data_IF_140818089815
#
_entry.id   IF_140818089815
#
_cell.length_a   1.000
_cell.length_b   1.000
_cell.length_c   1.000
_cell.angle_alpha   90.00
_cell.angle_beta   90.00
_cell.angle_gamma   90.00
#
_symmetry.space_group_name_H-M   'P 1'
#
loop_
_entity.id
_entity.type
_entity.pdbx_description
1 polymer ?
#
# COMPACT_ATOMS: atom_id res chain seq x y z
N UNK A 1 -0.17 0.00 2.21
CA UNK A 1 -1.17 0.17 2.87
C UNK A 1 -2.31 -0.43 1.72
N UNK A 2 -2.13 -0.85 0.90
CA UNK A 2 -2.78 -1.00 -0.21
C UNK A 2 -3.55 -2.66 -0.13
N UNK A 3 -4.85 -2.62 -0.30
CA UNK A 3 -5.52 -4.03 -0.65
C UNK A 3 -4.38 -4.69 -1.33
N UNK A 4 -4.78 -6.16 -1.73
CA UNK A 4 -4.22 -7.21 -2.71
C UNK A 4 -5.41 -7.16 -3.61
N UNK A 5 -4.83 -7.83 -4.51
CA UNK A 5 -5.50 -7.72 -6.29
C UNK A 5 -6.36 -8.70 -6.29
N UNK A 6 -6.74 -9.25 -5.15
CA UNK A 6 -7.73 -10.35 -5.35
C UNK A 6 -9.17 -10.00 -3.67
N UNK A 7 -9.01 -9.03 -2.95
CA UNK A 7 -9.75 -8.54 -2.05
C UNK A 7 -10.68 -8.63 -2.06
N UNK A 8 -11.87 -9.10 -1.15
CA UNK A 8 -13.32 -9.68 -1.36
C UNK A 8 -13.79 -10.15 -2.61
N UNK A 9 -12.63 -11.00 -3.41
CA UNK A 9 -13.60 -11.60 -5.07
C UNK A 9 -14.14 -12.72 -4.25
N UNK A 10 -15.34 -13.03 -4.96
CA UNK A 10 -16.30 -14.29 -4.77
C UNK A 10 -15.22 -15.50 -6.03
N UNK A 11 -14.92 -15.21 -7.08
CA UNK A 11 -14.90 -15.99 -8.43
C UNK A 11 -13.19 -16.35 -8.57
N UNK A 12 -12.51 -15.73 -7.53
CA UNK A 12 -11.23 -15.60 -8.04
C UNK A 12 -10.51 -14.75 -8.91
N UNK A 13 -11.23 -13.74 -9.17
CA UNK A 13 -10.70 -12.95 -10.78
C UNK A 13 -10.61 -11.98 -9.65
N UNK A 14 -9.52 -11.01 -10.22
CA UNK A 14 -8.84 -9.86 -9.66
C UNK A 14 -9.97 -8.47 -9.80
N UNK A 15 -10.21 -8.26 -8.43
CA UNK A 15 -10.95 -7.03 -7.95
C UNK A 15 -10.35 -5.79 -8.33
N UNK A 16 -9.28 -5.75 -8.48
CA UNK A 16 -7.86 -4.07 -8.63
C UNK A 16 -6.74 -4.81 -9.42
N UNK A 17 -6.66 -3.88 -10.53
CA UNK A 17 -6.11 -3.75 -11.56
C UNK A 17 -4.62 -2.60 -11.36
N UNK A 18 -4.19 -2.99 -11.43
CA UNK A 18 -3.14 -1.60 -11.37
C UNK A 18 -3.11 -0.90 -12.53
N UNK A 19 -2.84 0.20 -13.14
CA UNK A 19 -2.52 1.30 -14.55
C UNK A 19 -1.58 2.08 -14.09
N UNK A 20 -0.67 2.25 -15.25
CA UNK A 20 -0.52 1.41 -16.68
C UNK A 20 -0.09 0.30 -16.47
N UNK A 21 0.12 -0.47 -15.53
CA UNK A 21 1.27 -1.38 -15.84
C UNK A 21 0.77 -2.60 -15.04
N UNK A 22 -0.72 -3.68 -15.03
CA UNK A 22 -1.03 -4.27 -14.56
C UNK A 22 -0.52 -5.41 -13.94
N UNK A 23 1.10 -5.24 -14.12
CA UNK A 23 1.93 -6.51 -13.34
C UNK A 23 2.57 -6.04 -12.26
N UNK A 24 1.91 -4.97 -11.51
CA UNK A 24 2.69 -4.34 -10.49
C UNK A 24 2.26 -5.20 -9.33
N UNK A 25 2.92 -5.10 -7.99
CA UNK A 25 2.20 -5.94 -7.14
C UNK A 25 2.33 -5.18 -5.94
N UNK A 26 0.88 -5.65 -5.59
CA UNK A 26 0.03 -4.77 -4.48
C UNK A 26 -0.30 -5.74 -3.07
N UNK A 27 -1.01 -4.84 -2.49
CA UNK A 27 -1.27 -6.00 -1.36
C UNK A 27 0.07 -7.27 -0.44
N UNK A 28 1.15 -7.04 -0.52
CA UNK A 28 2.31 -8.50 -0.28
C UNK A 28 3.24 -7.12 0.52
N UNK A 29 2.85 -6.16 1.21
CA UNK A 29 3.50 -5.85 2.53
C UNK A 29 4.12 -6.29 3.66
N UNK A 30 5.33 -6.53 3.64
CA UNK A 30 5.87 -7.64 5.29
C UNK A 30 5.79 -6.54 6.36
N UNK A 31 6.14 -5.04 5.79
CA UNK A 31 6.82 -3.82 6.53
C UNK A 31 5.89 -2.80 6.28
N UNK A 32 5.99 -1.96 6.70
CA UNK A 32 5.49 -0.75 6.14
C UNK A 32 6.30 -0.12 4.82
N UNK A 33 5.90 0.39 3.81
CA UNK A 33 6.56 1.36 2.89
C UNK A 33 6.89 2.47 3.49
N UNK A 34 8.07 3.06 2.99
CA UNK A 34 9.05 4.33 2.85
C UNK A 34 7.57 5.54 2.76
N UNK A 35 6.80 5.44 1.95
CA UNK A 35 5.94 6.87 2.00
C UNK A 35 4.86 6.26 3.02
N UNK A 36 4.46 5.60 3.70
CA UNK A 36 3.84 4.81 4.67
C UNK A 36 4.30 5.87 5.76
N UNK A 37 5.60 5.44 6.57
CA UNK A 37 6.31 6.07 7.50
C UNK A 37 6.61 7.34 7.02
N UNK A 38 7.03 7.81 5.92
CA UNK A 38 6.93 9.44 5.80
C UNK A 38 5.78 10.15 5.96
N UNK A 39 4.83 9.79 5.75
CA UNK A 39 3.07 10.40 6.04
C UNK A 39 2.90 10.23 7.26
N UNK A 40 3.42 8.95 8.26
CA UNK A 40 2.90 9.11 9.78
C UNK A 40 4.03 10.17 10.71
N UNK A 41 5.56 10.31 9.95
CA UNK A 41 6.35 10.95 10.38
C UNK A 41 6.02 12.48 10.13
N UNK A 42 5.54 12.72 9.23
CA UNK A 42 4.57 14.12 9.35
C UNK A 42 3.80 14.58 9.37
N UNK A 43 2.39 13.66 9.65
CA UNK A 43 1.44 13.65 10.66
C UNK A 43 2.07 13.73 11.98
N UNK A 44 2.73 13.27 12.41
CA UNK A 44 3.08 13.42 14.18
C UNK A 44 4.19 14.19 14.74
N UNK A 45 4.96 15.17 13.08
CA UNK A 45 6.18 15.68 14.35
C UNK A 45 7.57 15.15 14.19
N UNK A 46 7.14 13.52 13.84
CA UNK A 46 8.32 12.60 14.15
C UNK A 46 9.63 12.75 13.41
N UNK A 47 10.47 12.99 13.98
CA UNK A 47 11.94 13.54 13.56
C UNK A 47 12.43 14.76 13.29
N UNK A 48 11.45 16.03 13.81
CA UNK A 48 11.66 17.12 14.05
C UNK A 48 12.57 17.35 15.56
N UNK A 49 13.69 17.22 15.69
CA UNK A 49 14.47 17.66 16.66
C UNK A 49 13.56 19.24 17.06
N UNK A 50 13.37 19.58 18.47
CA UNK A 50 13.31 20.40 18.88
C UNK A 50 14.15 21.47 19.14
#
# INVERSE_FOLDING_TARGET
MHYGRYAFSKNREPTIIPIPNSNVEIGRAKQMSRLDILRINKLYGCGKSM
#
